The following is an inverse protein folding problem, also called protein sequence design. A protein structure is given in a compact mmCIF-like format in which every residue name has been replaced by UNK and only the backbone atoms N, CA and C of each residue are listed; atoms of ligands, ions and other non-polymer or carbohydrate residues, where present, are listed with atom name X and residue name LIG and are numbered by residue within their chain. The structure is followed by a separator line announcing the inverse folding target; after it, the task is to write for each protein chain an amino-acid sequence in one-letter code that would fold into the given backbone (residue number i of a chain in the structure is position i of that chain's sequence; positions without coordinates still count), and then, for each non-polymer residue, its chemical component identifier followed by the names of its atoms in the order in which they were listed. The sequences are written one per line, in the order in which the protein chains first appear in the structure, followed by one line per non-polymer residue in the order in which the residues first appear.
data_IF_681085109263
#
_entry.id   IF_681085109263
#
_cell.length_a   1.000
_cell.length_b   1.000
_cell.length_c   1.000
_cell.angle_alpha   90.00
_cell.angle_beta   90.00
_cell.angle_gamma   90.00
#
_symmetry.space_group_name_H-M   'P 1'
#
loop_
_entity.id
_entity.type
_entity.pdbx_description
1 polymer ?
#
# COMPACT_ATOMS: atom_id res chain seq x y z
N UNK A 1 18.67 -9.23 -2.87
CA UNK A 1 17.45 -8.76 -2.45
C UNK A 1 16.17 -9.31 -3.16
N UNK A 2 15.71 -10.22 -2.97
CA UNK A 2 14.71 -10.99 -4.19
C UNK A 2 13.97 -10.20 -4.89
N UNK A 3 13.58 -10.60 -6.31
CA UNK A 3 13.01 -9.54 -7.27
C UNK A 3 11.43 -8.94 -6.66
N UNK A 4 10.73 -10.07 -6.16
CA UNK A 4 9.18 -9.98 -5.28
C UNK A 4 9.64 -8.47 -4.36
N UNK A 5 10.46 -8.37 -3.82
CA UNK A 5 10.56 -7.32 -2.82
C UNK A 5 10.78 -5.82 -3.69
N UNK A 6 11.30 -5.84 -4.62
CA UNK A 6 11.50 -4.76 -5.75
C UNK A 6 10.29 -4.01 -6.46
N UNK A 7 9.61 -5.43 -6.73
CA UNK A 7 8.19 -5.62 -7.47
C UNK A 7 7.28 -4.30 -6.51
N UNK A 8 6.57 -5.46 -5.63
CA UNK A 8 6.14 -4.38 -4.37
C UNK A 8 6.25 -2.91 -3.88
N UNK A 9 8.23 -2.27 -3.97
CA UNK A 9 8.47 -1.05 -3.77
C UNK A 9 7.83 -0.63 -4.90
N UNK A 10 7.57 -0.95 -6.28
CA UNK A 10 7.10 -0.55 -7.81
C UNK A 10 5.86 -0.26 -7.27
N UNK A 11 5.09 -1.12 -6.91
CA UNK A 11 3.71 -1.00 -6.91
C UNK A 11 2.76 -0.06 -5.51
N UNK A 12 3.90 0.06 -4.84
CA UNK A 12 3.74 0.91 -3.66
C UNK A 12 4.05 2.53 -4.37
N UNK A 13 4.99 2.53 -5.13
CA UNK A 13 5.05 3.63 -5.48
C UNK A 13 4.04 4.54 -6.55
N UNK A 14 3.67 3.32 -7.08
CA UNK A 14 2.70 3.25 -8.25
C UNK A 14 1.47 4.01 -7.36
N UNK A 15 1.02 3.11 -6.71
CA UNK A 15 0.09 3.73 -5.66
C UNK A 15 -0.17 4.91 -4.88
N UNK A 16 0.67 5.08 -4.67
CA UNK A 16 1.15 6.24 -3.51
C UNK A 16 0.73 8.00 -4.75
N UNK A 17 1.45 7.86 -6.15
CA UNK A 17 1.06 8.02 -6.82
C UNK A 17 -0.48 8.56 -7.12
N UNK A 18 -1.04 7.29 -7.13
CA UNK A 18 -3.18 7.13 -7.44
C UNK A 18 -3.53 7.51 -6.07
N UNK A 19 -2.79 7.72 -5.01
CA UNK A 19 -3.19 8.21 -4.40
C UNK A 19 -3.51 9.68 -3.89
N UNK A 20 -2.54 10.67 -4.59
CA UNK A 20 -2.62 11.49 -4.67
C UNK A 20 -3.60 12.62 -5.22
N UNK A 21 -4.43 11.92 -6.59
CA UNK A 21 -5.55 12.80 -7.49
C UNK A 21 -6.44 12.71 -6.76
N UNK A 22 -7.09 10.93 -5.87
CA UNK A 22 -8.06 10.61 -5.00
C UNK A 22 -8.16 11.32 -4.00
N UNK A 23 -6.89 11.61 -3.01
CA UNK A 23 -6.91 12.66 -1.66
C UNK A 23 -7.14 14.52 -2.45
N UNK A 24 -6.43 14.67 -3.51
CA UNK A 24 -6.89 15.71 -4.22
C UNK A 24 -8.26 16.08 -4.32
N UNK A 25 -9.06 14.96 -4.92
CA UNK A 25 -10.61 15.25 -5.52
C UNK A 25 -11.22 15.12 -4.22
N UNK A 26 -10.53 14.29 -3.04
CA UNK A 26 -11.92 14.59 -1.64
C UNK A 26 -11.48 15.98 -0.99
N UNK A 27 -10.48 16.50 -1.36
CA UNK A 27 -10.28 17.72 -0.46
C UNK A 27 -10.95 18.77 -1.14
N UNK A 28 -12.09 19.01 -1.93
CA UNK A 28 -12.27 20.40 -2.32
C UNK A 28 -11.97 21.34 -2.80
N UNK A 29 -10.77 21.01 -2.90
CA UNK A 29 -9.89 22.12 -3.08
C UNK A 29 -9.55 22.57 -4.98
N UNK A 30 -9.89 21.12 -5.45
CA UNK A 30 -9.94 20.96 -7.14
C UNK A 30 -11.11 20.54 -7.15
N UNK A 31 -12.09 21.32 -8.50
CA UNK A 31 -13.15 20.79 -9.10
C UNK A 31 -13.01 20.13 -10.17
N UNK A 32 -13.12 18.82 -10.04
CA UNK A 32 -12.92 17.82 -10.70
C UNK A 32 -14.45 17.56 -11.58
N UNK A 33 -14.69 17.32 -12.95
CA UNK A 33 -15.42 16.94 -13.54
C UNK A 33 -16.39 15.94 -12.87
N UNK A 34 -17.32 15.71 -12.99
CA UNK A 34 -17.95 14.37 -12.12
C UNK A 34 -17.74 13.19 -12.76
N UNK A 35 -17.58 13.27 -13.80
CA UNK A 35 -17.11 11.86 -14.60
C UNK A 35 -15.98 11.32 -13.75
N UNK A 36 -15.04 12.31 -14.02
CA UNK A 36 -13.70 12.33 -13.10
C UNK A 36 -13.74 11.84 -11.81
N UNK A 37 -14.49 12.22 -11.03
CA UNK A 37 -14.16 12.52 -9.87
C UNK A 37 -15.49 10.58 -9.38
N UNK A 38 -16.17 10.46 -10.38
CA UNK A 38 -16.56 8.74 -10.61
C UNK A 38 -15.42 8.02 -10.61
N UNK A 39 -15.05 8.09 -11.44
CA UNK A 39 -13.88 7.16 -12.08
C UNK A 39 -12.78 7.18 -10.81
N UNK A 40 -12.40 7.95 -9.81
CA UNK A 40 -11.46 7.98 -9.10
C UNK A 40 -11.84 7.65 -8.13
N UNK A 41 -13.44 7.78 -7.62
CA UNK A 41 -14.14 7.12 -6.51
C UNK A 41 -13.91 5.47 -6.41
N UNK A 42 -14.36 4.83 -7.80
CA UNK A 42 -13.85 3.39 -8.20
C UNK A 42 -13.13 3.25 -8.52
N UNK A 43 -11.90 3.75 -8.91
CA UNK A 43 -10.44 3.48 -8.46
C UNK A 43 -9.80 3.26 -7.19
N UNK A 44 -10.38 3.75 -6.08
CA UNK A 44 -10.24 4.08 -4.70
C UNK A 44 -10.20 2.74 -4.05
N UNK A 45 -11.31 1.68 -4.36
CA UNK A 45 -12.04 0.37 -3.89
C UNK A 45 -10.94 -0.80 -4.18
N UNK A 46 -10.28 -0.89 -5.39
CA UNK A 46 -8.99 -1.95 -5.88
C UNK A 46 -7.83 -1.16 -5.18
N UNK A 47 -7.72 0.31 -5.19
CA UNK A 47 -6.25 0.72 -4.52
C UNK A 47 -5.97 0.35 -3.15
N UNK A 48 -7.17 0.39 -2.34
CA UNK A 48 -7.27 -0.04 -1.52
C UNK A 48 -7.10 -1.44 -0.98
N UNK A 49 -7.47 -2.00 -1.86
CA UNK A 49 -7.72 -3.76 -1.78
C UNK A 49 -6.31 -3.78 -2.06
N UNK A 50 -5.61 -3.27 -2.37
CA UNK A 50 -3.89 -3.89 -3.26
C UNK A 50 -3.01 -3.55 -1.75
N UNK A 51 -3.37 -2.18 -1.44
CA UNK A 51 -2.36 -1.60 -0.23
C UNK A 51 -2.73 -2.73 0.57
N UNK A 52 -4.15 -2.88 0.99
CA UNK A 52 -4.07 -3.69 2.40
C UNK A 52 -3.47 -4.96 2.37
N UNK A 53 -3.67 -5.87 1.23
CA UNK A 53 -2.69 -6.91 0.84
C UNK A 53 -1.47 -6.99 0.50
N UNK A 54 -0.32 -6.01 0.01
CA UNK A 54 0.76 -5.46 0.68
C UNK A 54 1.39 -5.52 2.39
N UNK A 55 0.24 -4.66 2.67
CA UNK A 55 0.37 -4.71 4.02
C UNK A 55 0.44 -5.85 4.80
N UNK A 56 -0.88 -6.56 4.95
CA UNK A 56 -0.69 -8.19 5.02
C UNK A 56 0.54 -8.73 5.39
N UNK A 57 0.97 -8.67 3.94
CA UNK A 57 2.00 -9.42 3.56
C UNK A 57 3.61 -8.78 4.06
N UNK A 58 3.74 -7.41 4.31
CA UNK A 58 4.68 -6.79 5.07
C UNK A 58 4.73 -7.29 6.49
N UNK A 59 3.03 -7.09 7.23
CA UNK A 59 3.38 -7.22 8.39
C UNK A 59 3.36 -8.82 9.19
N UNK A 60 2.67 -10.01 7.84
CA UNK A 60 3.37 -11.38 8.40
C UNK A 60 5.15 -11.49 8.17
N UNK A 61 5.65 -10.44 6.94
CA UNK A 61 7.34 -11.02 7.54
C UNK A 61 8.02 -10.04 9.00
N UNK A 62 7.41 -8.96 9.36
CA UNK A 62 8.08 -8.22 10.16
C UNK A 62 7.75 -9.83 11.22
N UNK A 63 5.94 -9.96 11.32
CA UNK A 63 5.48 -11.30 12.83
C UNK A 63 6.78 -12.40 12.95
N UNK A 64 7.42 -13.00 11.60
CA UNK A 64 7.93 -13.77 11.39
C UNK A 64 9.53 -13.65 11.72
N UNK A 65 9.41 -12.76 11.56
CA UNK A 65 10.89 -12.02 11.91
C UNK A 65 11.25 -11.93 13.26
N UNK A 66 10.36 -11.07 13.81
CA UNK A 66 10.22 -10.73 15.66
C UNK A 66 10.04 -12.46 16.08
N UNK A 67 9.50 -13.18 15.35
CA UNK A 67 9.35 -14.28 15.81
C UNK A 67 10.34 -15.37 15.89
N UNK A 68 11.29 -15.53 15.02
CA UNK A 68 12.37 -16.03 14.96
C UNK A 68 13.23 -15.20 15.49
N UNK A 69 13.34 -14.05 16.19
CA UNK A 69 14.25 -13.31 16.52
C UNK A 69 14.08 -13.95 18.32
N UNK A 70 12.78 -13.71 18.32
CA UNK A 70 11.94 -14.23 20.23
C UNK A 70 12.82 -15.97 20.03
N UNK A 71 12.69 -16.63 18.78
CA UNK A 71 13.60 -18.14 18.87
C UNK A 71 14.77 -18.57 18.75
N UNK A 72 15.24 -17.06 18.50
CA UNK A 72 17.20 -17.48 18.85
C UNK A 72 16.76 -17.55 20.07
N UNK A 73 17.79 -18.55 20.69
CA UNK A 73 18.24 -18.27 22.17
C UNK A 73 19.46 -17.75 22.39
N UNK A 74 19.73 -16.65 22.79
CA UNK A 74 20.59 -15.24 22.73
C UNK A 74 21.58 -16.32 23.43
N UNK A 75 22.97 -15.48 23.61
CA UNK A 75 24.05 -15.88 24.58
C UNK A 75 23.86 -15.58 25.88
N UNK A 76 23.17 -16.38 26.46
CA UNK A 76 23.53 -16.05 27.94
C UNK A 76 22.75 -17.47 28.41
#
# INVERSE_FOLDING_TARGET
MKKAEIWEGVVLLLAAVLLLPIWLAQSGKVEFPPTIFTILEYLRIPLILVLAVILVRRVRRVINAMRENKNRPGPF
#
